data_IF_809243730896
#
_entry.id   IF_809243730896
#
_cell.length_a   1.000
_cell.length_b   1.000
_cell.length_c   1.000
_cell.angle_alpha   90.00
_cell.angle_beta   90.00
_cell.angle_gamma   90.00
#
_symmetry.space_group_name_H-M   'P 1'
#
loop_
_entity.id
_entity.type
_entity.pdbx_description
1 polymer ?
#
# COMPACT_ATOMS: atom_id res chain seq x y z
N UNK A 1 7.04 1.54 -15.65
CA UNK A 1 5.82 1.21 -15.63
C UNK A 1 4.71 2.15 -16.24
N UNK A 2 3.16 1.58 -16.99
CA UNK A 2 2.89 2.48 -18.03
C UNK A 2 0.95 2.02 -17.45
N UNK A 3 0.79 1.32 -16.87
CA UNK A 3 -0.67 0.48 -16.91
C UNK A 3 -1.02 0.07 -15.31
N UNK A 4 -2.13 -0.27 -14.74
CA UNK A 4 -2.65 -0.82 -13.57
C UNK A 4 -2.08 -2.13 -13.90
N UNK A 5 -1.98 -3.07 -14.98
CA UNK A 5 -1.60 -4.16 -15.36
C UNK A 5 0.31 -4.51 -14.81
N UNK A 6 0.65 -3.61 -15.55
CA UNK A 6 1.77 -3.61 -14.85
C UNK A 6 2.50 -3.39 -13.26
N UNK A 7 1.59 -2.67 -13.04
CA UNK A 7 1.11 -2.29 -11.49
C UNK A 7 1.28 -3.85 -10.67
N UNK A 8 0.44 -4.26 -11.19
CA UNK A 8 -0.28 -5.77 -10.61
C UNK A 8 1.01 -6.35 -10.51
N UNK A 9 1.37 -6.92 -12.21
CA UNK A 9 2.40 -7.88 -11.94
C UNK A 9 3.76 -8.02 -11.85
N UNK A 10 4.37 -6.27 -11.31
CA UNK A 10 5.34 -5.75 -10.28
C UNK A 10 5.10 -6.17 -8.66
N UNK A 11 4.06 -6.13 -8.78
CA UNK A 11 3.07 -6.91 -7.18
C UNK A 11 3.47 -7.58 -6.80
N UNK A 12 2.93 -9.01 -8.02
CA UNK A 12 3.17 -10.22 -8.10
C UNK A 12 4.65 -10.66 -7.93
N UNK A 13 5.91 -9.94 -8.51
CA UNK A 13 6.89 -10.73 -8.60
C UNK A 13 7.96 -10.06 -7.78
N UNK A 14 7.36 -9.94 -6.50
CA UNK A 14 7.34 -9.85 -5.04
C UNK A 14 8.07 -8.45 -5.02
N UNK A 15 8.75 -7.44 -5.60
CA UNK A 15 9.71 -6.44 -5.94
C UNK A 15 9.00 -5.61 -4.11
N UNK A 16 10.06 -4.84 -4.14
CA UNK A 16 10.34 -3.89 -2.97
C UNK A 16 9.68 -2.68 -3.28
N UNK A 17 9.06 -2.20 -2.36
CA UNK A 17 8.57 -0.38 -2.73
C UNK A 17 8.37 0.35 -1.80
N UNK A 18 8.29 1.57 -1.81
CA UNK A 18 8.17 2.93 -0.48
C UNK A 18 6.83 2.76 -1.07
N UNK A 19 5.97 3.14 -0.07
CA UNK A 19 5.02 3.78 -0.07
C UNK A 19 4.72 4.99 0.75
N UNK A 20 3.93 6.10 0.00
CA UNK A 20 3.61 7.15 0.80
C UNK A 20 2.42 7.56 0.65
N UNK A 21 1.96 7.59 2.40
CA UNK A 21 0.70 8.45 2.38
C UNK A 21 0.06 9.92 2.28
N UNK A 22 -0.66 10.41 1.36
CA UNK A 22 -1.07 11.42 0.82
C UNK A 22 -2.46 11.93 1.79
N UNK A 23 -2.70 11.41 2.31
CA UNK A 23 -3.98 11.88 3.44
C UNK A 23 -4.12 12.38 4.85
N UNK A 24 -4.18 13.37 5.14
CA UNK A 24 -4.50 14.30 6.56
C UNK A 24 -4.25 13.11 7.82
N UNK A 25 -5.15 12.29 8.03
CA UNK A 25 -5.13 11.68 8.60
C UNK A 25 -5.53 9.92 7.97
N UNK A 26 -5.30 8.80 8.69
CA UNK A 26 -5.42 7.52 8.29
C UNK A 26 -6.20 6.88 9.61
N UNK A 27 -7.42 6.41 9.19
CA UNK A 27 -8.21 6.00 9.72
C UNK A 27 -7.93 4.39 9.82
N UNK A 28 -7.43 3.75 11.04
CA UNK A 28 -7.31 2.30 11.09
C UNK A 28 -8.41 1.84 11.64
N UNK A 29 -9.21 0.96 11.00
CA UNK A 29 -10.31 0.18 11.59
C UNK A 29 -9.80 -0.99 12.33
N UNK A 30 -10.15 -0.92 13.78
CA UNK A 30 -9.70 -2.06 14.43
C UNK A 30 -10.92 -2.27 14.85
N UNK A 31 -10.21 -3.81 15.56
CA UNK A 31 -12.06 -4.83 16.46
C UNK A 31 -12.71 -3.74 17.61
N UNK A 32 -11.87 -2.88 18.03
CA UNK A 32 -12.39 -2.07 19.13
C UNK A 32 -13.28 -0.52 18.53
N UNK A 33 -13.28 -0.60 17.19
CA UNK A 33 -13.69 0.96 16.59
C UNK A 33 -12.34 1.50 15.72
N UNK A 34 -12.48 2.88 15.06
CA UNK A 34 -12.13 3.19 14.31
C UNK A 34 -10.96 3.99 15.22
N UNK A 35 -9.57 4.20 14.80
CA UNK A 35 -8.33 5.00 15.52
C UNK A 35 -7.79 5.66 14.43
N UNK A 36 -7.49 7.19 14.60
CA UNK A 36 -7.25 8.02 13.96
C UNK A 36 -5.67 7.65 14.05
N UNK A 37 -5.23 7.78 13.12
CA UNK A 37 -3.38 8.37 13.44
C UNK A 37 -2.74 9.30 12.62
N UNK A 38 -1.67 9.81 12.89
CA UNK A 38 -1.26 11.03 11.92
C UNK A 38 -0.54 10.00 11.14
N UNK A 39 -0.64 11.22 9.42
CA UNK A 39 0.34 10.25 8.38
C UNK A 39 1.61 9.83 8.53
N UNK A 40 1.77 8.38 8.70
CA UNK A 40 3.11 7.74 8.75
C UNK A 40 4.31 8.46 7.21
N UNK A 41 5.15 8.41 7.96
CA UNK A 41 6.43 8.98 6.79
C UNK A 41 6.35 7.90 6.16
N UNK A 42 6.82 7.61 4.63
CA UNK A 42 7.26 6.73 3.59
C UNK A 42 7.74 5.71 3.95
N UNK A 43 7.47 4.38 3.75
CA UNK A 43 7.92 3.50 4.48
C UNK A 43 8.09 2.19 3.30
N UNK A 44 9.33 1.61 3.64
CA UNK A 44 9.36 0.27 2.72
C UNK A 44 8.95 -0.58 3.13
N UNK A 45 8.32 -1.21 2.04
CA UNK A 45 7.51 -2.70 2.00
C UNK A 45 7.77 -3.27 1.21
N UNK A 46 7.60 -4.92 1.22
CA UNK A 46 7.95 -6.21 0.83
C UNK A 46 6.57 -6.76 0.74
N UNK A 47 5.74 -7.67 -0.70
CA UNK A 47 5.26 -8.21 -0.95
C UNK A 47 5.30 -9.24 -0.06
N UNK A 48 4.78 -9.63 0.93
CA UNK A 48 4.38 -10.73 1.73
C UNK A 48 3.52 -12.02 0.78
N UNK A 49 2.25 -11.36 0.56
CA UNK A 49 1.29 -12.50 -0.08
C UNK A 49 0.56 -11.95 -1.22
N UNK A 50 0.34 -12.84 -2.01
CA UNK A 50 -0.67 -11.95 -3.07
C UNK A 50 -1.60 -13.40 -3.55
N UNK A 51 -3.15 -12.27 -3.19
CA UNK A 51 -3.93 -13.11 -3.59
C UNK A 51 -4.97 -12.49 -4.83
N UNK A 52 -5.92 -12.89 -5.61
CA UNK A 52 -6.78 -12.62 -6.56
C UNK A 52 -6.76 -11.09 -6.80
N UNK A 53 -7.38 -10.35 -5.95
CA UNK A 53 -8.11 -8.97 -5.57
C UNK A 53 -6.70 -8.17 -4.78
N UNK A 54 -6.32 -8.71 -4.59
CA UNK A 54 -5.69 -7.83 -3.50
C UNK A 54 -3.98 -8.67 -2.69
N UNK A 55 -3.32 -7.44 -2.45
CA UNK A 55 -1.98 -8.08 -1.89
C UNK A 55 -1.39 -7.35 -0.51
N UNK A 56 -0.97 -8.42 0.02
CA UNK A 56 -0.19 -7.87 1.85
C UNK A 56 0.88 -8.00 1.41
N UNK A 57 1.41 -6.63 2.45
CA UNK A 57 2.74 -6.49 2.59
C UNK A 57 3.23 -6.36 4.32
N UNK A 58 4.60 -6.67 3.89
CA UNK A 58 5.10 -6.75 5.24
C UNK A 58 5.97 -5.72 5.73
N UNK A 59 5.19 -4.93 7.40
CA UNK A 59 5.94 -4.71 7.80
C UNK A 59 6.99 -4.44 8.65
N UNK A 60 7.99 -4.43 8.17
CA UNK A 60 9.47 -4.90 9.04
C UNK A 60 9.92 -3.82 10.05
N UNK A 61 9.14 -2.26 10.19
CA UNK A 61 9.71 -1.91 11.10
C UNK A 61 8.69 -1.82 12.33
N UNK A 62 7.66 -2.36 12.45
CA UNK A 62 7.07 -2.33 14.16
C UNK A 62 7.81 -3.28 15.32
N UNK A 63 8.81 -3.31 15.94
CA UNK A 63 9.41 -3.88 16.94
C UNK A 63 9.38 -4.99 17.26
N UNK A 64 10.02 -6.05 18.09
CA UNK A 64 10.44 -6.73 18.33
C UNK A 64 9.19 -8.16 18.51
N UNK A 65 7.95 -8.28 18.26
CA UNK A 65 6.61 -8.52 17.54
C UNK A 65 5.75 -7.97 17.57
N UNK A 66 4.86 -8.58 16.79
CA UNK A 66 3.39 -8.94 17.10
C UNK A 66 3.36 -10.46 15.91
N UNK A 67 3.59 -11.69 16.50
CA UNK A 67 3.94 -12.79 15.48
C UNK A 67 1.83 -12.98 15.92
N UNK A 68 1.36 -12.60 14.31
CA UNK A 68 -0.20 -12.44 14.42
C UNK A 68 -0.30 -11.82 13.55
N UNK A 69 -1.75 -11.65 12.78
CA UNK A 69 -2.43 -10.99 11.51
C UNK A 69 -2.30 -9.67 11.58
N UNK A 70 -1.69 -8.88 12.56
CA UNK A 70 -1.14 -7.50 12.34
C UNK A 70 0.04 -6.91 11.67
N UNK A 71 0.53 -8.01 11.40
CA UNK A 71 2.18 -7.94 10.47
C UNK A 71 1.75 -7.45 9.16
N UNK A 72 0.69 -7.62 8.44
CA UNK A 72 0.33 -7.50 7.29
C UNK A 72 -0.49 -6.53 7.03
N UNK A 73 0.21 -5.32 5.81
CA UNK A 73 -0.84 -4.39 5.37
C UNK A 73 -1.44 -4.85 4.17
N UNK A 74 -2.67 -4.45 3.51
CA UNK A 74 -3.19 -5.41 2.82
C UNK A 74 -3.23 -4.08 1.57
N UNK A 75 -3.45 -4.40 0.47
CA UNK A 75 -4.00 -3.21 -0.52
C UNK A 75 -5.15 -4.31 -1.41
N UNK A 76 -6.29 -3.60 -1.43
CA UNK A 76 -7.08 -4.49 -2.41
C UNK A 76 -6.41 -3.52 -3.53
N UNK A 77 -6.91 -4.45 -5.03
CA UNK A 77 -6.33 -3.54 -6.48
C UNK A 77 -7.14 -2.40 -7.01
N UNK A 78 -6.94 -1.24 -6.79
CA UNK A 78 -8.04 -0.03 -7.13
C UNK A 78 -8.20 -0.59 -8.69
N UNK A 79 -9.76 -0.07 -8.74
CA UNK A 79 -10.57 0.02 -10.02
C UNK A 79 -9.26 0.93 -10.91
N UNK A 80 -9.81 0.93 -12.39
CA UNK A 80 -8.44 1.47 -13.09
C UNK A 80 -8.86 3.02 -13.36
N UNK A 81 -10.43 4.03 -12.89
CA UNK A 81 -10.53 5.11 -12.30
C UNK A 81 -9.73 5.58 -11.50
N UNK A 82 -9.40 5.06 -10.06
CA UNK A 82 -8.95 5.27 -9.05
C UNK A 82 -7.42 5.22 -8.86
N UNK A 83 -6.69 4.56 -10.42
CA UNK A 83 -5.29 4.76 -10.72
C UNK A 83 -4.47 5.32 -11.81
N UNK A 84 -3.94 5.93 -11.39
CA UNK A 84 -2.68 6.62 -12.89
C UNK A 84 -1.51 6.35 -12.52
N UNK A 85 -0.50 6.50 -12.97
CA UNK A 85 0.91 6.68 -13.43
C UNK A 85 1.78 7.52 -13.49
N UNK A 86 2.12 8.19 -12.59
CA UNK A 86 2.86 9.81 -12.48
C UNK A 86 4.56 9.49 -11.99
N UNK A 87 5.44 10.30 -12.85
CA UNK A 87 6.34 9.81 -12.87
C UNK A 87 7.06 8.67 -12.62
N UNK A 88 6.64 7.73 -13.43
CA UNK A 88 6.96 6.07 -13.24
C UNK A 88 6.04 5.40 -11.88
N UNK A 89 5.86 6.25 -10.60
CA UNK A 89 5.11 5.36 -9.75
C UNK A 89 3.46 5.47 -10.07
N UNK A 90 3.37 4.54 -9.30
CA UNK A 90 1.76 4.57 -9.24
C UNK A 90 0.92 4.97 -7.95
N UNK A 91 0.10 5.88 -8.73
CA UNK A 91 -0.73 6.56 -7.40
C UNK A 91 -2.28 6.09 -7.45
N UNK A 92 -2.80 6.18 -6.28
CA UNK A 92 -4.08 5.81 -6.42
C UNK A 92 -5.06 7.14 -6.02
N UNK A 93 -6.03 7.18 -6.25
CA UNK A 93 -6.98 8.15 -5.80
C UNK A 93 -8.12 7.71 -5.05
N UNK A 94 -8.91 8.56 -4.19
CA UNK A 94 -10.39 8.05 -3.82
C UNK A 94 -10.48 9.25 -3.94
N UNK A 95 -11.84 9.83 -3.99
CA UNK A 95 -12.49 10.43 -4.38
C UNK A 95 -12.05 11.78 -5.45
N UNK A 96 -11.38 11.49 -6.35
CA UNK A 96 -10.36 13.08 -6.48
C UNK A 96 -8.86 13.35 -5.81
N UNK A 97 -8.71 12.64 -4.59
CA UNK A 97 -7.32 12.94 -3.96
C UNK A 97 -6.79 11.78 -4.04
N UNK A 98 -5.42 12.01 -3.99
CA UNK A 98 -4.18 11.47 -4.10
C UNK A 98 -4.18 10.94 -2.50
N UNK A 99 -4.19 9.48 -2.79
CA UNK A 99 -4.23 8.84 -1.71
C UNK A 99 -3.19 7.91 -0.54
N UNK A 100 -2.40 7.18 -1.93
CA UNK A 100 -1.44 6.38 -1.67
C UNK A 100 -0.60 7.10 -3.07
N UNK A 101 0.86 6.91 -2.84
CA UNK A 101 2.14 6.61 -4.34
C UNK A 101 2.80 5.45 -3.89
N UNK A 102 3.34 4.37 -4.77
CA UNK A 102 3.95 3.09 -4.49
C UNK A 102 5.12 3.56 -6.34
N UNK A 103 6.25 3.78 -5.66
CA UNK A 103 7.53 3.80 -5.44
C UNK A 103 8.03 1.96 -5.79
N UNK A 104 8.83 1.44 -6.80
CA UNK A 104 9.44 0.35 -7.09
C UNK A 104 10.74 0.90 -6.64
N UNK A 105 11.67 0.10 -5.41
CA UNK A 105 12.86 0.30 -5.55
C UNK A 105 13.54 -0.99 -5.75
N UNK A 106 14.23 -1.28 -6.51
CA UNK A 106 15.50 -2.45 -6.91
C UNK A 106 16.57 -2.68 -5.94
#
# INVERSE_FOLDING_TARGET
MKTLADFKRRLVAGVKLRVTFHMPRLVIRGNVGNTVIPTPPPEERIVARVQTNSVAFDRQHMTDKPAGPQRWSWLDYPKAKDFAVEDGKAVIYRDGKKILTYEFIE
#
